data_IF_423404740189
#
_entry.id   IF_423404740189
#
_cell.length_a   1.000
_cell.length_b   1.000
_cell.length_c   1.000
_cell.angle_alpha   90.00
_cell.angle_beta   90.00
_cell.angle_gamma   90.00
#
_symmetry.space_group_name_H-M   'P 1'
#
loop_
_entity.id
_entity.type
_entity.pdbx_description
1 polymer ?
#
# COMPACT_ATOMS: atom_id res chain seq x y z
N UNK A 1 15.03 22.44 3.51
CA UNK A 1 15.01 21.56 2.33
C UNK A 1 15.00 19.94 2.03
N UNK A 2 13.95 19.32 1.11
CA UNK A 2 13.62 17.75 0.93
C UNK A 2 14.85 17.24 0.07
N UNK A 3 15.36 16.30 0.57
CA UNK A 3 15.50 15.25 -0.59
C UNK A 3 15.43 13.71 -0.68
N UNK A 4 15.17 13.36 -1.56
CA UNK A 4 14.68 12.36 -1.74
C UNK A 4 15.01 10.54 -2.29
N UNK A 5 15.06 9.86 -2.07
CA UNK A 5 15.57 8.55 -2.87
C UNK A 5 14.24 7.89 -3.04
N UNK A 6 14.21 7.19 -4.24
CA UNK A 6 12.95 6.33 -4.86
C UNK A 6 14.43 5.03 -4.97
N UNK A 7 14.03 3.77 -4.41
CA UNK A 7 14.63 2.43 -4.81
C UNK A 7 13.99 1.17 -4.86
N UNK A 8 14.20 0.85 -6.38
CA UNK A 8 13.23 -0.63 -6.42
C UNK A 8 14.36 -1.48 -7.18
N UNK A 9 14.86 -2.73 -6.02
CA UNK A 9 16.10 -2.80 -6.67
C UNK A 9 15.77 -3.92 -7.91
N UNK A 10 17.23 -3.66 -8.93
CA UNK A 10 18.27 -2.71 -8.67
C UNK A 10 18.28 -1.54 -9.11
N UNK A 11 17.23 -0.95 -9.01
CA UNK A 11 17.17 0.84 -9.70
C UNK A 11 17.28 1.90 -8.30
N UNK A 12 17.86 3.03 -8.34
CA UNK A 12 17.54 3.79 -7.67
C UNK A 12 17.59 5.12 -8.14
N UNK A 13 17.01 6.14 -7.78
CA UNK A 13 16.84 7.44 -8.23
C UNK A 13 17.07 8.44 -7.04
N UNK A 14 17.52 9.82 -7.08
CA UNK A 14 17.38 10.67 -5.93
C UNK A 14 17.52 12.05 -6.41
N UNK A 15 16.42 12.57 -5.88
CA UNK A 15 16.07 14.08 -5.93
C UNK A 15 16.77 15.19 -4.75
N UNK A 16 17.17 16.37 -5.44
CA UNK A 16 17.48 17.45 -4.14
C UNK A 16 17.24 18.49 -4.37
N UNK A 17 17.53 18.96 -2.99
CA UNK A 17 16.89 20.17 -3.16
C UNK A 17 15.69 20.90 -3.49
N UNK A 18 14.51 20.12 -2.70
CA UNK A 18 13.58 20.12 -3.41
C UNK A 18 12.58 20.99 -2.02
N UNK A 19 11.78 22.12 -2.43
CA UNK A 19 10.65 22.95 -1.69
C UNK A 19 9.69 22.02 -1.28
N UNK A 20 8.79 22.47 -0.44
CA UNK A 20 7.69 21.63 0.50
C UNK A 20 7.17 21.41 -0.46
N UNK A 21 6.62 22.53 -1.14
CA UNK A 21 5.39 22.16 -2.67
C UNK A 21 6.09 21.43 -3.75
N UNK A 22 7.29 21.56 -3.93
CA UNK A 22 7.77 20.54 -5.16
C UNK A 22 8.01 18.98 -4.55
N UNK A 23 8.13 18.50 -3.25
CA UNK A 23 8.03 18.11 -3.02
C UNK A 23 6.89 17.21 -2.59
N UNK A 24 5.60 17.78 -1.98
CA UNK A 24 4.38 17.49 -2.43
C UNK A 24 3.90 17.57 -3.70
N UNK A 25 4.03 18.01 -4.78
CA UNK A 25 3.26 18.10 -6.06
C UNK A 25 4.56 16.50 -6.92
N UNK A 26 5.56 16.72 -6.69
CA UNK A 26 6.26 15.35 -7.86
C UNK A 26 6.73 14.29 -6.93
N UNK A 27 6.36 14.36 -5.46
CA UNK A 27 6.50 12.92 -5.27
C UNK A 27 5.23 12.16 -3.79
N UNK A 28 5.02 13.56 -3.04
CA UNK A 28 4.08 12.58 -1.96
C UNK A 28 2.63 12.68 -2.56
N UNK A 29 2.13 13.63 -3.59
CA UNK A 29 1.07 13.43 -3.77
C UNK A 29 0.78 12.31 -4.83
N UNK A 30 1.75 12.21 -5.56
CA UNK A 30 1.43 10.61 -6.48
C UNK A 30 2.06 9.82 -6.13
N UNK A 31 2.84 9.81 -4.73
CA UNK A 31 3.05 9.17 -3.86
C UNK A 31 1.36 7.94 -2.89
N UNK A 32 1.16 8.90 -2.70
CA UNK A 32 -0.28 9.10 -1.38
C UNK A 32 -1.41 8.44 -2.47
N UNK A 33 -1.63 8.65 -3.84
CA UNK A 33 -2.59 8.60 -5.11
C UNK A 33 -2.63 6.92 -4.97
N UNK A 34 -1.03 6.40 -5.09
CA UNK A 34 -1.12 5.42 -5.68
C UNK A 34 -0.21 5.51 -7.33
N UNK A 35 0.00 6.83 -7.87
CA UNK A 35 0.34 6.74 -9.11
C UNK A 35 2.11 6.68 -9.47
N UNK A 36 2.24 6.40 -10.16
CA UNK A 36 3.90 6.16 -10.68
C UNK A 36 4.51 7.82 -10.95
N UNK A 37 5.61 7.33 -10.30
CA UNK A 37 6.71 8.91 -9.88
C UNK A 37 7.52 8.43 -11.23
N UNK A 38 7.33 9.17 -11.99
CA UNK A 38 8.74 9.44 -13.41
C UNK A 38 9.39 10.25 -13.07
N UNK A 39 11.01 9.72 -12.93
CA UNK A 39 12.07 10.21 -12.59
C UNK A 39 13.19 9.69 -13.22
N UNK A 40 14.45 10.28 -13.80
CA UNK A 40 15.76 9.48 -14.38
C UNK A 40 15.07 8.33 -15.65
N UNK A 41 13.91 8.82 -16.08
CA UNK A 41 13.31 7.71 -17.45
C UNK A 41 13.15 7.05 -16.39
N UNK A 42 12.95 6.65 -15.37
CA UNK A 42 12.11 5.01 -14.88
C UNK A 42 10.91 5.41 -13.91
N UNK A 43 9.66 4.58 -14.12
CA UNK A 43 8.53 5.00 -13.57
C UNK A 43 8.72 4.01 -12.22
N UNK A 44 8.63 4.94 -10.84
CA UNK A 44 8.57 4.84 -9.43
C UNK A 44 7.31 4.16 -8.68
N UNK A 45 6.81 2.33 -8.75
CA UNK A 45 5.45 2.46 -8.32
C UNK A 45 5.64 2.43 -6.90
N UNK A 46 4.72 2.85 -6.62
CA UNK A 46 4.54 2.89 -4.04
C UNK A 46 4.49 1.31 -4.26
N UNK A 47 4.11 0.58 -4.47
CA UNK A 47 3.83 -1.07 -4.45
C UNK A 47 5.08 -1.46 -4.50
N UNK A 48 5.77 -1.06 -4.69
CA UNK A 48 7.27 -1.90 -5.38
C UNK A 48 8.24 -0.83 -4.93
N UNK A 49 8.22 0.36 -4.98
CA UNK A 49 9.34 1.54 -4.55
C UNK A 49 9.71 1.14 -3.26
N UNK A 50 10.56 1.97 -2.13
CA UNK A 50 10.63 2.30 -1.18
C UNK A 50 10.94 3.70 -1.51
N UNK A 51 9.83 4.59 -0.20
CA UNK A 51 10.19 6.25 -0.29
C UNK A 51 11.32 6.70 0.57
N UNK A 52 12.09 7.08 0.67
CA UNK A 52 13.02 8.03 1.54
C UNK A 52 13.26 9.63 1.50
N UNK A 53 12.34 10.26 2.91
CA UNK A 53 12.40 11.92 2.62
C UNK A 53 13.79 11.75 3.45
N UNK A 54 14.64 13.17 3.34
CA UNK A 54 15.60 13.48 4.09
C UNK A 54 15.36 15.23 4.19
N UNK A 55 15.11 15.56 5.76
CA UNK A 55 14.71 17.12 5.35
C UNK A 55 16.36 17.48 6.09
N UNK A 56 16.68 18.32 5.47
CA UNK A 56 18.22 18.82 5.45
C UNK A 56 18.99 20.40 4.97
N UNK A 57 19.97 20.68 5.12
CA UNK A 57 20.08 22.16 4.81
C UNK A 57 20.30 21.78 2.70
N UNK A 58 20.41 22.92 2.44
CA UNK A 58 20.21 23.11 0.69
C UNK A 58 22.08 22.67 0.74
N UNK A 59 22.02 21.77 -0.30
CA UNK A 59 23.19 21.21 -1.20
C UNK A 59 23.64 22.12 -1.85
N UNK A 60 25.34 22.46 -2.15
CA UNK A 60 25.45 23.57 -3.02
C UNK A 60 26.33 22.56 -3.97
N UNK A 61 26.55 22.86 -5.11
CA UNK A 61 27.58 21.94 -6.36
C UNK A 61 28.35 20.95 -5.75
N UNK A 62 29.52 21.90 -4.78
CA UNK A 62 30.67 21.10 -3.80
C UNK A 62 30.18 20.39 -2.81
N UNK A 63 29.10 20.12 -2.02
CA UNK A 63 28.36 19.00 -1.69
C UNK A 63 28.26 17.94 -2.40
N UNK A 64 27.27 17.92 -3.37
CA UNK A 64 26.98 17.30 -4.35
C UNK A 64 28.26 16.54 -5.43
N UNK A 65 29.28 16.88 -5.50
CA UNK A 65 30.35 16.62 -6.17
C UNK A 65 31.06 15.25 -5.61
N UNK A 66 31.45 14.44 -6.75
CA UNK A 66 32.14 13.21 -6.54
C UNK A 66 31.25 12.33 -5.85
N UNK A 67 30.03 12.32 -6.49
CA UNK A 67 28.74 11.61 -5.99
C UNK A 67 28.23 11.43 -4.14
N UNK A 68 29.38 12.44 -3.38
CA UNK A 68 28.89 12.60 -2.27
C UNK A 68 27.25 13.04 -2.01
N UNK A 69 26.92 13.53 -2.59
CA UNK A 69 25.68 14.20 -2.00
C UNK A 69 24.44 13.88 -1.05
N UNK A 70 24.24 12.41 -1.18
CA UNK A 70 23.55 11.14 -0.44
C UNK A 70 23.89 11.46 0.87
N UNK A 71 25.37 11.09 1.03
CA UNK A 71 25.72 10.96 1.93
C UNK A 71 26.30 12.26 3.08
N UNK A 72 26.43 13.21 2.34
CA UNK A 72 25.73 14.89 2.79
C UNK A 72 24.69 14.67 3.50
N UNK A 73 23.84 14.16 2.60
CA UNK A 73 22.42 14.48 2.93
C UNK A 73 21.75 13.16 4.34
N UNK A 74 22.71 12.19 4.20
CA UNK A 74 22.16 11.07 5.55
C UNK A 74 22.99 11.70 6.62
N UNK A 75 24.02 12.13 6.80
CA UNK A 75 24.81 12.64 7.44
C UNK A 75 24.57 14.57 8.04
N UNK A 76 24.19 15.03 7.89
CA UNK A 76 23.79 16.16 8.24
C UNK A 76 21.69 16.68 8.08
N UNK A 77 21.21 15.55 7.73
CA UNK A 77 19.22 15.61 7.36
C UNK A 77 18.89 14.38 8.51
N UNK A 78 17.82 15.32 8.38
CA UNK A 78 16.94 14.18 9.50
C UNK A 78 15.78 13.09 8.50
N UNK A 79 15.84 11.99 9.26
CA UNK A 79 14.79 11.81 8.03
C UNK A 79 12.86 11.75 8.69
N UNK A 80 12.48 12.42 7.34
CA UNK A 80 11.35 12.62 7.73
C UNK A 80 10.68 11.72 7.08
N UNK A 81 10.36 10.87 6.39
CA UNK A 81 9.76 9.84 5.70
C UNK A 81 7.84 9.59 6.06
N UNK A 82 8.05 8.92 7.23
CA UNK A 82 6.82 8.92 8.51
C UNK A 82 6.37 10.05 8.71
N UNK A 83 7.10 11.33 9.44
CA UNK A 83 6.21 12.17 9.11
C UNK A 83 5.78 13.26 8.73
N UNK A 84 6.40 12.96 6.92
CA UNK A 84 5.66 13.81 5.77
C UNK A 84 5.16 13.43 5.66
N UNK A 85 4.65 11.79 5.63
CA UNK A 85 3.21 10.65 5.01
C UNK A 85 1.96 10.72 5.61
N UNK A 86 2.26 10.75 7.31
CA UNK A 86 1.16 11.13 8.21
C UNK A 86 0.80 12.70 7.86
N UNK A 87 1.43 13.36 7.27
CA UNK A 87 1.17 14.94 7.48
C UNK A 87 -0.01 14.81 6.39
N UNK A 88 0.68 14.45 5.01
CA UNK A 88 -0.10 13.99 3.90
C UNK A 88 -1.24 13.58 3.79
N UNK A 89 -1.27 12.05 5.04
CA UNK A 89 -2.33 11.15 4.72
C UNK A 89 -3.60 12.38 5.60
N UNK A 90 -3.09 13.07 6.87
CA UNK A 90 -3.81 13.90 7.67
C UNK A 90 -4.27 15.38 6.43
N UNK A 91 -4.35 15.50 5.62
CA UNK A 91 -4.26 16.48 4.90
C UNK A 91 -5.27 16.52 3.72
N UNK A 92 -5.01 15.00 3.41
CA UNK A 92 -5.80 13.94 2.63
C UNK A 92 -7.41 13.62 2.96
N UNK A 93 -7.89 14.09 4.58
CA UNK A 93 -8.45 13.60 4.80
C UNK A 93 -8.55 12.24 5.75
N UNK A 94 -9.41 12.03 6.35
CA UNK A 94 -9.03 10.79 7.52
C UNK A 94 -9.13 9.50 6.41
N UNK A 95 -8.09 8.71 6.65
CA UNK A 95 -7.74 7.60 6.01
C UNK A 95 -9.39 6.55 6.39
N UNK A 96 -9.41 5.81 5.50
CA UNK A 96 -10.24 4.64 6.20
C UNK A 96 -9.71 3.48 6.94
N UNK A 97 -10.53 3.27 8.20
CA UNK A 97 -9.67 2.51 9.13
C UNK A 97 -9.89 0.91 8.47
N UNK A 98 -8.92 0.15 9.41
CA UNK A 98 -9.18 -1.33 9.28
C UNK A 98 -10.85 -1.88 9.56
N UNK A 99 -11.59 -1.21 10.26
CA UNK A 99 -12.75 -1.20 10.78
C UNK A 99 -13.99 -0.94 9.54
N UNK A 100 -13.28 0.32 9.09
CA UNK A 100 -14.49 0.92 7.65
C UNK A 100 -13.97 -0.52 6.91
N UNK A 101 -12.90 -0.89 6.25
CA UNK A 101 -12.65 -1.74 5.17
C UNK A 101 -13.52 -2.91 5.81
N UNK A 102 -13.69 -3.34 6.97
CA UNK A 102 -13.89 -4.59 7.48
C UNK A 102 -15.41 -4.51 7.45
N UNK A 103 -16.18 -3.07 7.35
CA UNK A 103 -17.37 -3.14 7.30
C UNK A 103 -18.40 -2.84 5.87
N UNK A 104 -17.14 -1.88 4.56
CA UNK A 104 -17.35 -2.80 3.38
C UNK A 104 -17.46 -3.71 2.64
N UNK A 105 -16.18 -4.65 3.58
CA UNK A 105 -16.53 -6.25 3.25
C UNK A 105 -17.99 -7.07 3.24
N UNK A 106 -18.21 -6.54 4.59
CA UNK A 106 -19.41 -6.92 5.73
C UNK A 106 -20.62 -6.76 4.34
N UNK A 107 -20.90 -5.59 4.38
CA UNK A 107 -21.98 -5.00 3.29
C UNK A 107 -21.92 -5.33 2.03
N UNK A 108 -20.62 -5.88 0.87
CA UNK A 108 -20.81 -6.35 0.15
C UNK A 108 -20.67 -7.94 -0.35
N UNK A 109 -20.26 -8.15 1.17
CA UNK A 109 -20.06 -10.01 1.24
C UNK A 109 -22.02 -10.32 1.80
N UNK A 110 -22.92 -9.39 2.06
CA UNK A 110 -24.25 -9.18 2.75
C UNK A 110 -25.27 -9.26 1.28
N UNK A 111 -24.56 -8.70 0.20
CA UNK A 111 -25.33 -8.35 -0.98
C UNK A 111 -24.97 -9.50 -1.99
N UNK A 112 -23.90 -9.83 -2.14
CA UNK A 112 -23.35 -11.24 -2.70
C UNK A 112 -22.43 -11.54 -2.60
N UNK A 113 -22.10 -13.00 -2.80
CA UNK A 113 -20.93 -13.48 -2.96
C UNK A 113 -19.63 -12.67 -3.76
N UNK A 114 -18.50 -12.00 -2.70
CA UNK A 114 -17.12 -11.56 -3.51
C UNK A 114 -16.11 -12.43 -3.65
N UNK A 115 -15.43 -12.67 -4.76
CA UNK A 115 -14.32 -13.07 -4.73
C UNK A 115 -12.63 -12.71 -3.92
N UNK A 116 -12.29 -13.45 -3.52
CA UNK A 116 -11.18 -13.30 -2.50
C UNK A 116 -9.85 -12.57 -3.07
N UNK A 117 -10.02 -12.46 -4.31
CA UNK A 117 -8.70 -11.73 -5.40
C UNK A 117 -9.62 -9.98 -5.64
N UNK A 118 -11.05 -10.29 -5.78
CA UNK A 118 -11.93 -8.91 -5.58
C UNK A 118 -12.10 -8.44 -4.53
N UNK A 119 -11.09 -9.19 -3.02
CA UNK A 119 -11.27 -8.23 -1.73
C UNK A 119 -9.91 -6.96 -2.02
N UNK A 120 -8.69 -8.15 -2.58
CA UNK A 120 -7.69 -7.50 -2.56
C UNK A 120 -7.61 -6.13 -3.73
N UNK A 121 -8.11 -6.23 -4.92
CA UNK A 121 -8.40 -5.34 -5.65
C UNK A 121 -9.38 -4.23 -4.60
N UNK A 122 -10.20 -4.08 -3.78
CA UNK A 122 -10.78 -3.75 -3.32
C UNK A 122 -9.89 -2.16 -2.17
N UNK A 123 -8.74 -3.49 -1.61
CA UNK A 123 -8.06 -2.99 -0.68
C UNK A 123 -7.07 -2.15 -1.65
N UNK A 124 -6.93 -2.42 -2.48
CA UNK A 124 -5.70 -1.73 -3.41
C UNK A 124 -6.82 0.21 -3.78
N UNK A 125 -7.64 0.17 -4.12
CA UNK A 125 -8.35 1.07 -4.22
C UNK A 125 -8.58 1.96 -2.71
N UNK A 126 -8.64 1.19 -2.08
CA UNK A 126 -8.81 2.05 -0.60
C UNK A 126 -7.43 2.09 0.24
N UNK A 127 -5.87 1.56 -0.36
CA UNK A 127 -4.79 1.55 0.65
C UNK A 127 -3.98 1.62 -0.86
N UNK A 128 -4.05 2.40 -1.66
CA UNK A 128 -3.06 2.43 -3.10
C UNK A 128 -1.35 2.27 -2.86
N UNK A 129 -1.42 2.67 -1.30
CA UNK A 129 0.53 3.40 -0.97
C UNK A 129 0.77 1.75 -0.45
N UNK A 130 -0.11 0.74 -0.02
CA UNK A 130 0.05 -0.72 0.65
C UNK A 130 0.43 -1.54 -0.66
N UNK A 131 1.45 -1.90 0.06
CA UNK A 131 1.85 -3.18 -0.74
C UNK A 131 1.21 -4.66 -0.92
N UNK A 132 1.16 -5.49 -2.00
CA UNK A 132 0.23 -6.60 -2.15
C UNK A 132 0.18 -7.47 -0.79
N UNK A 133 1.20 -7.54 -0.06
CA UNK A 133 1.19 -8.14 1.06
C UNK A 133 0.21 -7.65 2.33
N UNK A 134 0.31 -6.59 2.36
CA UNK A 134 -0.41 -5.87 2.99
C UNK A 134 -1.18 -5.37 3.06
N UNK A 135 -1.93 -5.33 1.81
CA UNK A 135 -3.29 -5.38 1.59
C UNK A 135 -4.10 -7.01 1.76
N UNK A 136 -2.93 -8.07 1.35
CA UNK A 136 -4.01 -9.49 1.69
C UNK A 136 -4.12 -9.51 3.12
N UNK A 137 -3.05 -9.47 3.70
CA UNK A 137 -3.19 -9.11 5.39
C UNK A 137 -3.99 -8.45 5.48
N UNK A 138 -4.48 -7.24 5.37
CA UNK A 138 -5.28 -6.53 5.92
C UNK A 138 -7.14 -7.52 5.29
N UNK A 139 -7.39 -8.25 4.17
CA UNK A 139 -8.63 -8.84 3.88
C UNK A 139 -8.23 -10.02 4.62
N UNK A 140 -7.19 -10.33 5.09
CA UNK A 140 -7.24 -11.86 5.91
C UNK A 140 -8.07 -11.13 7.44
N UNK A 141 -7.63 -10.46 7.82
CA UNK A 141 -8.12 -9.98 9.11
C UNK A 141 -9.41 -9.95 8.72
N UNK A 142 -10.14 -8.91 7.97
CA UNK A 142 -11.24 -8.47 7.70
C UNK A 142 -11.92 -9.90 7.98
N UNK A 143 -11.98 -11.12 6.94
CA UNK A 143 -12.80 -11.86 6.40
C UNK A 143 -12.67 -13.32 7.30
N UNK A 144 -11.40 -12.88 8.47
CA UNK A 144 -11.09 -13.76 9.58
C UNK A 144 -12.39 -13.16 10.88
N UNK A 145 -12.21 -12.18 11.00
CA UNK A 145 -13.05 -11.34 11.81
C UNK A 145 -14.73 -11.59 11.27
N UNK A 146 -15.27 -11.62 10.23
CA UNK A 146 -16.29 -11.89 9.90
C UNK A 146 -17.20 -13.01 9.72
N UNK A 147 -15.83 -13.75 9.65
CA UNK A 147 -16.48 -15.43 9.73
C UNK A 147 -16.96 -15.88 11.14
N UNK A 148 -16.40 -15.07 11.86
CA UNK A 148 -16.71 -15.39 13.43
C UNK A 148 -17.75 -14.17 13.85
N UNK A 149 -18.09 -13.25 13.32
CA UNK A 149 -19.13 -12.46 13.62
C UNK A 149 -20.06 -12.12 13.20
N UNK A 150 -20.35 -12.98 11.85
CA UNK A 150 -21.57 -12.41 11.48
C UNK A 150 -22.07 -13.33 10.18
N UNK A 151 -22.93 -13.54 9.74
CA UNK A 151 -23.88 -15.25 9.48
C UNK A 151 -23.04 -15.01 7.76
N UNK A 152 -21.44 -15.05 7.57
CA UNK A 152 -21.08 -15.05 6.14
C UNK A 152 -20.35 -16.51 6.23
N UNK A 153 -19.87 -17.11 4.65
CA UNK A 153 -19.06 -18.07 4.59
C UNK A 153 -17.86 -18.25 3.81
N UNK A 154 -17.05 -18.85 3.75
CA UNK A 154 -16.47 -19.07 2.55
C UNK A 154 -17.23 -20.34 1.45
N UNK A 155 -17.36 -20.07 0.74
CA UNK A 155 -17.36 -21.37 -0.95
C UNK A 155 -16.49 -20.97 -1.69
N UNK A 156 -16.21 -22.36 -2.16
CA UNK A 156 -15.35 -22.93 -3.57
C UNK A 156 -16.40 -23.53 -4.14
N UNK A 157 -16.30 -23.22 -5.80
CA UNK A 157 -17.34 -23.94 -6.80
C UNK A 157 -18.96 -23.64 -6.36
N UNK A 158 -19.32 -22.57 -5.13
CA UNK A 158 -20.71 -22.74 -4.89
C UNK A 158 -20.90 -23.69 -3.90
N UNK A 159 -19.79 -24.44 -3.60
CA UNK A 159 -20.23 -24.83 -2.14
C UNK A 159 -19.42 -24.77 -0.74
N UNK A 160 -19.92 -24.41 0.36
CA UNK A 160 -19.48 -23.80 1.78
C UNK A 160 -18.35 -24.38 1.86
N UNK A 161 -17.33 -23.94 2.03
CA UNK A 161 -16.04 -24.35 3.01
C UNK A 161 -16.48 -25.04 4.52
N UNK A 162 -15.84 -25.80 4.51
CA UNK A 162 -16.00 -26.05 6.16
C UNK A 162 -15.10 -25.21 7.10
N UNK A 163 -15.86 -24.89 8.22
CA UNK A 163 -15.23 -24.13 9.19
C UNK A 163 -13.85 -24.50 9.46
N UNK A 164 -13.38 -25.56 10.15
CA UNK A 164 -11.85 -26.53 10.30
C UNK A 164 -11.00 -26.02 9.05
N UNK A 165 -11.43 -25.61 7.89
CA UNK A 165 -10.48 -25.43 7.40
C UNK A 165 -10.29 -23.70 6.43
N UNK A 166 -11.32 -23.02 7.00
CA UNK A 166 -10.66 -21.73 7.04
C UNK A 166 -9.70 -21.09 6.89
N UNK A 167 -9.26 -21.45 7.96
CA UNK A 167 -7.27 -20.95 7.94
C UNK A 167 -6.90 -21.48 6.96
N UNK A 168 -6.55 -22.50 7.48
CA UNK A 168 -5.86 -23.05 5.63
C UNK A 168 -6.20 -22.57 4.48
N UNK A 169 -7.43 -22.08 4.31
CA UNK A 169 -7.66 -21.61 3.14
C UNK A 169 -7.54 -19.98 3.00
N UNK A 170 -7.58 -19.29 3.82
CA UNK A 170 -7.28 -17.97 4.38
C UNK A 170 -5.45 -18.11 4.30
N UNK A 171 -4.78 -18.73 4.28
CA UNK A 171 -3.06 -18.65 4.70
C UNK A 171 -3.02 -19.11 3.08
N UNK A 172 -3.85 -19.67 2.89
CA UNK A 172 -3.15 -19.74 1.11
C UNK A 172 -3.21 -18.79 -0.28
N UNK A 173 -2.02 -18.83 -0.29
CA UNK A 173 -1.62 -17.36 -1.41
C UNK A 173 -2.76 -17.16 -2.82
N UNK A 174 -2.77 -18.55 -3.04
CA UNK A 174 -3.93 -18.84 -4.25
C UNK A 174 -5.40 -18.17 -3.87
N UNK A 175 -5.87 -18.34 -3.26
CA UNK A 175 -6.52 -17.47 -2.36
C UNK A 175 -7.34 -16.38 -2.70
N UNK A 176 -6.28 -15.59 -2.65
CA UNK A 176 -6.22 -14.12 -2.68
C UNK A 176 -5.72 -13.51 -4.44
N UNK A 177 -5.17 -14.83 -5.10
CA UNK A 177 -4.65 -14.43 -6.11
C UNK A 177 -5.58 -14.99 -7.47
N UNK A 178 -6.09 -15.92 -7.03
CA UNK A 178 -6.84 -16.83 -8.29
C UNK A 178 -8.35 -16.43 -8.73
N UNK A 179 -8.75 -15.79 -9.67
CA UNK A 179 -10.12 -15.50 -10.51
C UNK A 179 -10.78 -16.70 -11.19
N UNK A 180 -10.05 -17.53 -11.16
CA UNK A 180 -10.93 -18.62 -12.20
C UNK A 180 -11.90 -19.44 -11.68
N UNK A 181 -12.39 -20.49 -12.00
CA UNK A 181 -13.93 -20.75 -11.51
C UNK A 181 -13.37 -21.66 -10.41
N UNK A 182 -12.37 -21.95 -9.88
CA UNK A 182 -12.14 -22.40 -8.91
C UNK A 182 -11.71 -21.50 -7.60
N UNK A 183 -11.70 -20.68 -7.69
CA UNK A 183 -12.13 -19.19 -6.95
C UNK A 183 -12.51 -19.62 -5.51
N UNK A 184 -12.00 -18.72 -4.25
CA UNK A 184 -13.19 -18.87 -3.20
C UNK A 184 -13.29 -17.35 -2.79
N UNK A 185 -14.58 -17.48 -2.92
CA UNK A 185 -15.93 -16.55 -2.42
C UNK A 185 -16.34 -16.03 -0.84
N UNK A 186 -16.38 -15.24 -0.51
CA UNK A 186 -16.84 -14.67 0.60
C UNK A 186 -18.56 -14.28 0.37
N UNK A 187 -19.37 -15.03 0.96
CA UNK A 187 -20.54 -14.23 0.81
C UNK A 187 -21.43 -15.04 1.82
N UNK A 188 -22.78 -14.59 1.71
CA UNK A 188 -24.21 -14.75 2.64
C UNK A 188 -24.09 -16.09 3.07
N UNK A 189 -24.39 -16.82 4.41
CA UNK A 189 -24.54 -18.09 4.75
C UNK A 189 -25.96 -18.49 4.15
#
# INVERSE_FOLDING_TARGET
MFHVELRQFPHQTRAFNLSREELDARIVGPWMAGEAIEMDDYRWLPDRATLTIYEGPLLGMADMGLGRGWQNVTRKGRDVTQEVLIEARNEGGELPTADDFKDEVAARSAAGAIAMSGLVELAAEWYPQARVSERIALCEQAVWELLHSVPVTLARRGKPVPAYQWQAVLLTWSTWTDDGPDAVALGPL
#
